data_IF_112704982102
#
_entry.id   IF_112704982102
#
_cell.length_a   1.000
_cell.length_b   1.000
_cell.length_c   1.000
_cell.angle_alpha   90.00
_cell.angle_beta   90.00
_cell.angle_gamma   90.00
#
_symmetry.space_group_name_H-M   'P 1'
#
loop_
_entity.id
_entity.type
_entity.pdbx_description
1 polymer ?
#
# COMPACT_ATOMS: atom_id res chain seq x y z
N UNK A 1 16.72 -22.68 -16.38
CA UNK A 1 15.42 -21.80 -16.85
C UNK A 1 13.96 -22.62 -16.30
N UNK A 2 13.59 -22.33 -15.58
CA UNK A 2 11.87 -22.15 -15.33
C UNK A 2 11.60 -20.76 -15.09
N UNK A 3 10.31 -20.64 -14.93
CA UNK A 3 9.81 -19.85 -14.52
C UNK A 3 9.75 -18.09 -14.96
N UNK A 4 10.15 -17.48 -15.74
CA UNK A 4 10.18 -16.70 -16.59
C UNK A 4 8.51 -15.92 -17.24
N UNK A 5 7.87 -17.40 -17.28
CA UNK A 5 6.49 -17.11 -18.43
C UNK A 5 5.22 -16.49 -17.71
N UNK A 6 5.27 -15.59 -16.76
CA UNK A 6 4.08 -15.14 -16.19
C UNK A 6 4.33 -13.92 -15.92
N UNK A 7 5.02 -12.82 -17.04
CA UNK A 7 4.94 -11.35 -16.66
C UNK A 7 3.71 -11.13 -17.90
N UNK A 8 2.92 -10.53 -17.24
CA UNK A 8 2.04 -9.82 -18.21
C UNK A 8 1.93 -8.88 -18.66
N UNK A 9 2.30 -8.58 -20.09
CA UNK A 9 2.38 -6.95 -20.79
C UNK A 9 1.24 -6.23 -20.48
N UNK A 10 1.07 -5.39 -19.96
CA UNK A 10 0.05 -4.24 -19.50
C UNK A 10 0.51 -2.85 -20.39
N UNK A 11 -0.35 -2.50 -21.10
CA UNK A 11 -0.63 -1.62 -21.51
C UNK A 11 -1.56 -0.16 -21.27
N UNK A 12 -0.52 0.93 -20.22
CA UNK A 12 -0.81 2.09 -19.61
C UNK A 12 -1.31 3.25 -20.56
N UNK A 13 -1.98 3.91 -20.68
CA UNK A 13 -2.30 5.20 -21.22
C UNK A 13 -1.84 6.39 -20.55
N UNK A 14 -0.74 7.49 -20.80
CA UNK A 14 -0.12 8.20 -19.30
C UNK A 14 -0.31 9.50 -20.03
N UNK A 15 -0.88 10.50 -19.19
CA UNK A 15 -1.05 11.63 -19.05
C UNK A 15 -0.10 12.85 -18.42
N UNK A 16 0.37 13.17 -18.88
CA UNK A 16 0.83 14.48 -18.37
C UNK A 16 0.53 15.66 -17.21
N UNK A 17 0.31 16.28 -16.53
CA UNK A 17 -0.43 17.93 -16.51
C UNK A 17 0.85 18.59 -15.63
N UNK A 18 0.77 19.75 -15.55
CA UNK A 18 1.50 20.86 -14.70
C UNK A 18 0.99 21.52 -13.89
N UNK A 19 -0.07 21.21 -13.31
CA UNK A 19 -1.14 21.95 -12.59
C UNK A 19 -2.26 20.72 -11.91
N UNK A 20 -1.98 21.08 -10.45
CA UNK A 20 -3.14 20.81 -10.30
C UNK A 20 -4.57 21.09 -9.70
N UNK A 21 -4.53 21.97 -10.30
CA UNK A 21 -6.23 22.81 -10.44
C UNK A 21 -6.57 22.01 -11.81
N UNK A 22 -5.77 21.65 -12.95
CA UNK A 22 -6.26 20.84 -13.70
C UNK A 22 -6.50 19.24 -13.70
N UNK A 23 -5.39 18.60 -12.89
CA UNK A 23 -5.51 17.20 -12.80
C UNK A 23 -6.63 16.41 -11.94
N UNK A 24 -7.25 17.17 -10.63
CA UNK A 24 -7.88 17.03 -9.81
C UNK A 24 -9.59 16.88 -10.64
N UNK A 25 -9.76 17.84 -11.30
CA UNK A 25 -11.15 17.51 -12.56
C UNK A 25 -10.85 16.23 -13.23
N UNK A 26 -9.48 16.50 -13.31
CA UNK A 26 -9.15 15.09 -15.03
C UNK A 26 -9.46 14.02 -14.35
N UNK A 27 -8.81 13.56 -12.88
CA UNK A 27 -9.23 12.63 -12.42
C UNK A 27 -10.71 11.91 -12.42
N UNK A 28 -11.46 12.76 -11.61
CA UNK A 28 -13.00 12.79 -11.23
C UNK A 28 -13.39 12.50 -12.77
N UNK A 29 -13.14 13.11 -13.71
CA UNK A 29 -13.96 12.78 -15.26
C UNK A 29 -13.33 11.61 -15.70
N UNK A 30 -12.24 11.06 -15.46
CA UNK A 30 -11.57 9.78 -15.96
C UNK A 30 -12.44 8.44 -15.18
N UNK A 31 -12.32 8.86 -14.15
CA UNK A 31 -13.43 7.82 -13.17
C UNK A 31 -14.72 7.47 -13.24
N UNK A 32 -15.63 9.15 -14.02
CA UNK A 32 -16.58 8.77 -13.91
C UNK A 32 -17.30 8.43 -15.72
N UNK A 33 -15.90 8.27 -16.48
CA UNK A 33 -16.22 7.74 -17.72
C UNK A 33 -16.16 6.52 -17.65
N UNK A 34 -15.56 6.06 -16.41
CA UNK A 34 -15.73 4.16 -16.41
C UNK A 34 -14.05 4.05 -16.27
N UNK A 35 -12.62 4.99 -16.83
CA UNK A 35 -11.91 4.37 -17.59
C UNK A 35 -11.06 4.10 -15.86
N UNK A 36 -10.35 2.52 -16.36
CA UNK A 36 -9.62 1.83 -14.95
C UNK A 36 -7.95 2.86 -14.96
N UNK A 37 -8.70 3.74 -13.48
CA UNK A 37 -7.55 4.16 -12.76
C UNK A 37 -6.78 3.83 -12.64
N UNK A 38 -5.28 3.84 -12.94
CA UNK A 38 -4.34 2.71 -12.36
C UNK A 38 -3.73 3.53 -11.40
N UNK A 39 -2.90 4.67 -11.51
CA UNK A 39 -2.38 5.80 -10.44
C UNK A 39 -2.39 6.91 -11.02
N UNK A 40 -2.12 8.15 -9.89
CA UNK A 40 -1.62 9.04 -10.30
C UNK A 40 -0.59 9.54 -9.30
N UNK A 41 0.58 10.11 -9.89
CA UNK A 41 2.06 10.04 -9.52
C UNK A 41 1.79 11.71 -9.29
N UNK A 42 2.06 11.89 -8.17
CA UNK A 42 2.19 13.70 -7.50
C UNK A 42 3.56 13.92 -7.00
N UNK A 43 4.08 14.61 -7.49
CA UNK A 43 5.63 15.67 -6.80
C UNK A 43 4.74 16.03 -5.00
N UNK A 44 3.97 16.18 -4.86
CA UNK A 44 3.73 16.36 -3.49
C UNK A 44 2.38 16.22 -2.98
N UNK A 45 2.04 15.57 -1.73
CA UNK A 45 0.86 15.33 -1.75
C UNK A 45 -0.44 15.90 -1.87
N UNK A 46 -1.27 16.19 -2.87
CA UNK A 46 -2.61 16.59 -2.63
C UNK A 46 -4.18 16.07 -1.87
N UNK A 47 -4.36 17.38 -1.12
CA UNK A 47 -5.43 16.62 -0.04
C UNK A 47 -6.72 16.56 -0.90
N UNK A 48 -7.19 15.47 -0.45
CA UNK A 48 -8.57 14.40 -1.01
C UNK A 48 -8.46 14.12 -2.56
N UNK A 49 -7.64 13.94 -3.25
CA UNK A 49 -7.04 12.82 -4.06
C UNK A 49 -7.33 11.47 -3.92
N UNK A 50 -7.01 11.18 -2.58
CA UNK A 50 -7.27 9.85 -2.86
C UNK A 50 -8.82 9.16 -2.68
N UNK A 51 -9.51 10.51 -2.04
CA UNK A 51 -11.18 10.22 -2.42
C UNK A 51 -11.39 10.29 -3.80
N UNK A 52 -11.06 11.30 -4.63
CA UNK A 52 -11.21 11.12 -6.13
C UNK A 52 -11.04 9.95 -6.48
N UNK A 53 -10.16 9.43 -6.55
CA UNK A 53 -9.33 8.47 -7.06
C UNK A 53 -10.15 7.03 -6.49
N UNK A 54 -10.54 7.34 -5.55
CA UNK A 54 -11.38 6.48 -4.71
C UNK A 54 -11.01 4.95 -4.02
N UNK A 55 -10.12 5.45 -3.49
CA UNK A 55 -8.87 4.62 -2.76
C UNK A 55 -9.47 4.48 -1.42
N UNK A 56 -9.75 2.93 -1.10
CA UNK A 56 -10.06 2.59 -0.18
C UNK A 56 -8.80 3.10 1.06
N UNK A 57 -9.66 3.84 2.78
CA UNK A 57 -8.54 3.44 3.67
C UNK A 57 -8.02 2.49 3.91
N UNK A 58 -6.50 2.42 4.31
CA UNK A 58 -5.61 1.52 4.63
C UNK A 58 -6.07 0.76 5.91
N UNK A 59 -5.95 -0.77 5.79
CA UNK A 59 -6.26 -1.93 7.05
C UNK A 59 -4.93 -1.49 8.24
N UNK A 60 -4.37 -0.81 7.52
CA UNK A 60 -2.75 -0.69 8.49
C UNK A 60 -2.72 -0.37 9.93
N UNK A 61 -4.10 0.24 10.28
CA UNK A 61 -4.10 0.11 11.93
C UNK A 61 -4.67 -0.70 12.27
N UNK A 62 -5.46 -1.72 11.33
CA UNK A 62 -6.15 -3.16 11.84
C UNK A 62 -5.02 -3.89 12.48
N UNK A 63 -4.08 -3.98 11.46
CA UNK A 63 -2.72 -5.01 11.25
C UNK A 63 -2.03 -4.30 12.93
N UNK A 64 -1.95 -3.05 12.94
CA UNK A 64 -1.56 -2.83 14.24
C UNK A 64 -2.15 -3.38 15.15
N UNK A 65 -3.30 -3.00 15.34
CA UNK A 65 -4.36 -3.63 16.40
C UNK A 65 -4.29 -4.93 16.59
N UNK A 66 -4.04 -6.08 15.71
CA UNK A 66 -4.30 -7.16 15.79
C UNK A 66 -2.49 -7.82 16.22
N UNK A 67 -0.92 -6.81 15.79
CA UNK A 67 0.13 -7.44 16.12
C UNK A 67 0.29 -7.07 17.86
N UNK A 68 -0.53 -5.57 17.68
CA UNK A 68 -0.26 -5.62 19.44
C UNK A 68 -1.26 -6.31 20.41
N UNK A 69 -2.30 -6.71 19.81
CA UNK A 69 -3.02 -7.88 20.73
C UNK A 69 -2.20 -9.48 21.07
N UNK A 70 -1.43 -9.72 19.66
CA UNK A 70 -0.81 -11.24 19.44
C UNK A 70 0.79 -10.24 20.88
N UNK A 71 1.09 -9.79 20.32
CA UNK A 71 2.23 -9.59 21.56
C UNK A 71 1.82 -9.16 23.06
N UNK A 72 0.90 -9.10 23.81
CA UNK A 72 0.20 -8.44 25.24
C UNK A 72 0.15 -10.18 25.18
N UNK A 73 -0.92 -10.67 24.52
CA UNK A 73 -1.18 -12.12 24.60
C UNK A 73 0.42 -13.16 24.81
N UNK A 74 1.14 -12.80 24.23
CA UNK A 74 2.53 -13.61 24.03
C UNK A 74 3.29 -13.47 25.27
N UNK A 75 3.39 -12.22 25.63
CA UNK A 75 3.93 -11.67 27.23
C UNK A 75 2.90 -12.25 28.37
N UNK A 76 1.97 -11.94 28.32
CA UNK A 76 1.05 -12.29 29.79
C UNK A 76 0.98 -14.05 29.44
N UNK A 77 0.75 -14.49 28.32
CA UNK A 77 1.04 -16.10 28.12
C UNK A 77 2.21 -16.42 28.79
N UNK A 78 3.52 -15.89 28.11
CA UNK A 78 5.03 -16.63 28.27
C UNK A 78 5.26 -16.30 29.38
N UNK A 79 5.10 -15.27 30.18
CA UNK A 79 5.32 -14.79 31.33
C UNK A 79 4.56 -15.96 32.17
N UNK A 80 3.30 -15.86 32.33
CA UNK A 80 2.57 -16.58 33.56
C UNK A 80 3.15 -18.64 33.17
N UNK A 81 3.38 -18.57 32.03
CA UNK A 81 3.80 -20.12 31.84
C UNK A 81 5.35 -20.14 32.57
N UNK A 82 5.66 -19.56 32.61
CA UNK A 82 7.69 -19.31 33.04
C UNK A 82 7.41 -19.24 34.26
N UNK A 83 6.57 -18.55 34.86
CA UNK A 83 6.62 -17.74 36.51
C UNK A 83 6.08 -19.04 37.47
N UNK A 84 4.93 -19.47 36.69
CA UNK A 84 3.99 -20.07 37.43
C UNK A 84 3.99 -21.74 37.42
N UNK A 85 4.80 -22.26 35.94
CA UNK A 85 4.16 -23.87 35.73
C UNK A 85 5.78 -24.35 35.75
N UNK A 86 6.67 -23.59 34.56
CA UNK A 86 8.05 -23.96 34.30
C UNK A 86 8.95 -23.96 35.33
N UNK A 87 9.00 -22.36 36.10
CA UNK A 87 10.10 -22.28 37.32
C UNK A 87 9.30 -21.41 38.55
N UNK A 88 8.59 -21.96 39.15
CA UNK A 88 7.35 -21.34 39.93
C UNK A 88 8.64 -21.13 41.09
N UNK A 89 9.67 -19.78 40.93
CA UNK A 89 10.28 -19.40 42.07
C UNK A 89 9.54 -18.35 42.96
N UNK A 90 9.40 -18.65 44.45
CA UNK A 90 9.03 -17.76 45.18
C UNK A 90 10.26 -16.69 45.72
N UNK A 91 10.62 -15.36 45.38
CA UNK A 91 11.17 -14.51 46.09
C UNK A 91 10.63 -13.78 47.09
N UNK A 92 10.96 -13.64 47.95
CA UNK A 92 10.49 -12.70 49.42
C UNK A 92 9.11 -12.61 49.51
N UNK A 93 8.17 -13.73 49.33
CA UNK A 93 6.56 -13.68 49.42
C UNK A 93 5.68 -13.31 48.17
N UNK A 94 6.67 -12.85 46.85
CA UNK A 94 5.61 -12.26 46.35
C UNK A 94 4.90 -13.56 45.21
N UNK A 95 3.73 -13.52 44.87
CA UNK A 95 2.83 -14.44 44.51
C UNK A 95 3.46 -14.33 43.49
N UNK A 96 3.48 -16.06 42.51
CA UNK A 96 3.72 -16.37 41.02
C UNK A 96 2.78 -15.88 40.41
N UNK A 97 1.82 -15.33 40.74
CA UNK A 97 0.51 -14.51 39.69
C UNK A 97 0.84 -13.23 40.26
N UNK A 98 1.92 -11.98 39.48
CA UNK A 98 1.80 -10.61 39.51
C UNK A 98 1.61 -9.92 38.87
N UNK A 99 0.68 -9.75 38.18
CA UNK A 99 0.23 -9.29 36.88
C UNK A 99 0.68 -7.53 36.97
N UNK A 100 0.97 -6.77 38.34
CA UNK A 100 1.30 -5.96 37.86
C UNK A 100 2.61 -5.39 37.99
N UNK A 101 3.43 -6.40 38.00
CA UNK A 101 4.93 -6.42 37.60
C UNK A 101 5.44 -6.91 36.34
N UNK A 102 4.45 -7.35 35.82
CA UNK A 102 4.70 -7.74 34.01
C UNK A 102 4.21 -6.82 33.30
N UNK A 103 3.17 -5.54 33.87
CA UNK A 103 2.72 -4.27 32.99
C UNK A 103 4.32 -4.29 32.14
N UNK A 104 5.30 -3.78 32.43
CA UNK A 104 6.50 -2.93 31.82
C UNK A 104 6.69 -4.14 30.45
N UNK A 105 7.06 -5.24 30.57
CA UNK A 105 7.51 -5.98 29.83
C UNK A 105 6.25 -6.38 28.74
N UNK A 106 5.07 -6.63 29.37
CA UNK A 106 3.93 -6.70 28.57
C UNK A 106 3.66 -5.29 27.24
N UNK A 107 3.77 -4.64 28.09
CA UNK A 107 3.79 -3.43 27.42
C UNK A 107 4.76 -3.16 26.15
N UNK A 108 6.48 -3.42 26.40
CA UNK A 108 7.23 -3.59 25.65
C UNK A 108 7.02 -4.24 24.91
N UNK A 109 6.64 -5.39 24.95
CA UNK A 109 6.24 -6.21 23.94
C UNK A 109 5.38 -6.43 22.72
N UNK A 110 4.15 -5.47 23.51
CA UNK A 110 2.90 -5.32 22.57
C UNK A 110 3.44 -4.37 21.84
N UNK A 111 4.41 -3.36 22.00
CA UNK A 111 4.87 -2.08 21.02
C UNK A 111 5.51 -2.26 20.21
N UNK A 112 6.93 -3.63 20.68
CA UNK A 112 7.24 -4.05 19.56
C UNK A 112 6.97 -4.77 18.60
N UNK A 113 6.04 -6.15 18.94
CA UNK A 113 5.37 -6.62 17.89
C UNK A 113 4.64 -5.55 17.06
N UNK A 114 3.71 -4.96 17.74
CA UNK A 114 2.94 -4.00 16.72
C UNK A 114 4.27 -2.84 15.50
N UNK A 115 4.87 -2.84 16.13
CA UNK A 115 5.84 -1.84 15.62
C UNK A 115 6.63 -2.70 14.23
N UNK A 116 7.02 -3.97 14.82
CA UNK A 116 7.59 -4.66 13.70
C UNK A 116 6.47 -5.03 12.65
N UNK A 117 5.83 -5.87 13.25
CA UNK A 117 4.29 -5.87 12.46
C UNK A 117 3.71 -4.82 11.28
N UNK A 118 3.71 -3.88 11.94
CA UNK A 118 3.26 -2.77 10.50
C UNK A 118 4.58 -2.11 10.05
N UNK A 119 5.68 -2.33 10.26
CA UNK A 119 6.70 -1.89 9.41
C UNK A 119 6.77 -3.34 8.10
N UNK A 120 6.74 -4.59 8.72
CA UNK A 120 6.72 -5.78 7.37
C UNK A 120 5.29 -5.90 6.69
N UNK A 121 4.43 -5.40 7.22
CA UNK A 121 3.14 -5.01 6.67
C UNK A 121 3.12 -4.01 5.39
N UNK A 122 3.87 -2.72 5.94
CA UNK A 122 3.94 -1.51 5.01
C UNK A 122 4.81 -2.05 4.10
N UNK A 123 6.00 -2.76 4.18
CA UNK A 123 6.83 -2.99 2.87
C UNK A 123 6.01 -4.59 2.02
N UNK A 124 5.42 -4.80 2.61
CA UNK A 124 4.50 -6.37 2.07
C UNK A 124 3.44 -5.29 1.22
N UNK A 125 2.47 -4.58 1.31
CA UNK A 125 1.95 -3.53 0.55
C UNK A 125 2.56 -2.57 -0.39
N UNK A 126 3.48 -2.43 0.13
CA UNK A 126 4.29 -0.81 -0.79
C UNK A 126 5.09 -1.81 -1.76
N UNK A 127 5.44 -2.92 -1.57
CA UNK A 127 5.99 -3.86 -2.30
C UNK A 127 7.89 -3.66 -1.90
N UNK A 128 8.20 -3.13 -0.53
CA UNK A 128 9.44 -2.47 -0.58
C UNK A 128 10.26 -3.65 -0.19
N UNK A 129 10.60 -4.28 -1.07
CA UNK A 129 11.57 -5.69 -0.77
C UNK A 129 13.06 -5.24 -1.46
N UNK A 130 13.93 -5.70 -1.06
CA UNK A 130 15.42 -5.26 -1.65
C UNK A 130 15.36 -6.31 -3.14
N UNK A 131 15.80 -5.18 -3.99
CA UNK A 131 15.61 -5.79 -5.42
C UNK A 131 14.86 -5.51 -6.26
N UNK A 132 13.86 -4.99 -5.31
CA UNK A 132 12.22 -4.53 -6.25
C UNK A 132 12.98 -3.25 -7.53
N UNK A 133 12.73 -3.34 -8.22
CA UNK A 133 12.96 -2.30 -9.29
C UNK A 133 11.18 -2.06 -9.55
N UNK A 134 10.69 -0.62 -8.89
CA UNK A 134 9.77 0.12 -9.35
C UNK A 134 10.12 1.20 -10.59
N UNK A 135 9.18 0.36 -11.72
CA UNK A 135 9.10 1.24 -12.76
C UNK A 135 8.58 2.85 -12.85
N UNK A 136 9.52 3.35 -12.92
CA UNK A 136 8.60 4.88 -12.94
C UNK A 136 7.85 5.19 -14.57
N UNK A 137 6.62 5.69 -14.69
CA UNK A 137 6.29 6.34 -16.04
C UNK A 137 6.96 7.64 -16.23
N UNK A 138 7.11 8.29 -15.64
CA UNK A 138 8.21 9.42 -15.97
C UNK A 138 9.15 9.94 -14.86
N UNK A 139 10.60 9.87 -14.66
CA UNK A 139 10.97 10.74 -14.23
C UNK A 139 10.53 11.45 -13.32
N UNK A 140 10.21 12.50 -13.86
CA UNK A 140 9.72 14.25 -13.75
C UNK A 140 8.60 14.04 -12.62
N UNK A 141 8.08 12.76 -12.81
CA UNK A 141 7.10 12.63 -11.31
C UNK A 141 7.16 12.96 -10.22
N UNK A 142 8.45 12.81 -9.39
CA UNK A 142 8.65 13.20 -8.56
C UNK A 142 9.48 15.24 -8.14
N UNK A 143 9.41 15.33 -9.06
CA UNK A 143 9.88 16.92 -9.71
C UNK A 143 8.93 18.17 -9.36
N UNK A 144 8.72 18.05 -10.95
CA UNK A 144 7.35 19.28 -11.45
C UNK A 144 6.50 18.72 -12.04
N UNK A 145 5.99 17.13 -12.27
CA UNK A 145 5.01 16.81 -13.21
C UNK A 145 4.22 15.81 -12.22
N UNK A 146 2.77 15.88 -13.07
CA UNK A 146 1.71 14.96 -11.82
C UNK A 146 1.38 14.27 -13.39
N UNK A 147 1.59 13.01 -12.94
CA UNK A 147 1.60 12.43 -14.09
C UNK A 147 0.10 10.82 -13.61
N UNK A 148 -0.86 10.98 -14.54
CA UNK A 148 -1.67 9.86 -14.56
C UNK A 148 -1.75 8.84 -15.00
N UNK A 149 -1.92 7.73 -14.90
CA UNK A 149 -1.95 6.54 -15.65
C UNK A 149 -3.05 5.42 -15.26
N UNK A 150 -3.99 5.36 -16.63
CA UNK A 150 -4.86 4.78 -17.01
C UNK A 150 -4.40 3.15 -17.17
N UNK A 151 -5.31 2.31 -17.10
CA UNK A 151 -4.77 1.01 -17.69
C UNK A 151 -6.05 0.26 -19.04
N UNK A 152 -5.03 0.37 -19.95
CA UNK A 152 -6.05 -0.28 -21.32
C UNK A 152 -6.93 -1.62 -21.01
N UNK A 153 -7.97 -1.75 -20.88
CA UNK A 153 -7.90 -3.38 -20.84
C UNK A 153 -8.45 -3.57 -22.36
N UNK A 154 -9.00 -4.70 -22.59
CA UNK A 154 -9.12 -5.14 -24.16
C UNK A 154 -10.25 -4.09 -24.52
N UNK A 155 -11.33 -4.01 -23.86
CA UNK A 155 -12.49 -2.96 -24.33
C UNK A 155 -12.15 -1.56 -24.32
N UNK A 156 -10.68 -1.28 -23.74
CA UNK A 156 -10.99 0.08 -24.10
C UNK A 156 -9.99 0.62 -25.63
N UNK A 157 -10.61 1.72 -26.13
CA UNK A 157 -10.38 2.09 -27.74
C UNK A 157 -8.67 3.41 -26.90
N UNK A 158 -7.62 3.20 -27.71
CA UNK A 158 -6.64 3.61 -27.29
C UNK A 158 -6.75 4.85 -27.65
N UNK A 159 -7.37 5.21 -29.09
CA UNK A 159 -7.33 6.78 -29.43
C UNK A 159 -8.37 7.26 -28.70
N UNK A 160 -9.42 6.95 -28.41
CA UNK A 160 -10.83 7.82 -27.74
C UNK A 160 -9.72 7.89 -26.35
N UNK A 161 -9.49 7.20 -25.25
CA UNK A 161 -8.92 7.54 -24.28
C UNK A 161 -7.75 8.48 -24.26
N UNK A 162 -6.83 8.57 -25.36
CA UNK A 162 -5.82 9.66 -25.42
C UNK A 162 -6.32 11.10 -25.65
N UNK A 163 -7.68 10.91 -26.46
CA UNK A 163 -8.42 11.93 -27.03
C UNK A 163 -9.13 12.64 -25.49
N UNK A 164 -9.53 11.55 -25.04
CA UNK A 164 -10.74 12.13 -23.82
C UNK A 164 -9.49 12.42 -22.37
N UNK A 165 -8.17 12.03 -22.23
CA UNK A 165 -7.15 12.76 -21.81
C UNK A 165 -6.85 13.82 -22.07
N UNK A 166 -6.51 14.25 -23.52
CA UNK A 166 -6.18 15.97 -24.13
C UNK A 166 -7.05 16.39 -23.65
N UNK A 167 -8.44 16.54 -24.18
CA UNK A 167 -9.18 16.89 -23.68
C UNK A 167 -9.81 17.22 -21.99
N UNK A 168 -9.28 16.45 -21.42
CA UNK A 168 -8.85 16.88 -19.40
C UNK A 168 -7.91 17.30 -19.65
N UNK A 169 -7.19 18.11 -20.03
CA UNK A 169 -6.13 19.30 -20.13
C UNK A 169 -4.44 18.10 -19.50
N UNK A 170 -4.60 16.89 -20.30
CA UNK A 170 -3.38 16.29 -20.08
C UNK A 170 -2.54 17.69 -21.43
N UNK A 171 -1.33 17.77 -20.79
CA UNK A 171 0.00 18.00 -22.23
C UNK A 171 0.41 17.70 -22.63
N UNK A 172 0.84 16.16 -22.50
CA UNK A 172 1.62 15.06 -22.80
C UNK A 172 0.70 13.99 -22.54
N UNK A 173 0.46 13.14 -24.07
CA UNK A 173 -0.51 11.47 -23.82
C UNK A 173 0.50 10.46 -24.65
N UNK A 174 0.84 10.24 -23.96
CA UNK A 174 1.81 8.91 -24.44
C UNK A 174 0.96 7.19 -24.08
N UNK A 175 1.42 6.30 -24.80
CA UNK A 175 0.85 5.08 -25.10
C UNK A 175 2.39 4.16 -23.92
N UNK A 176 2.18 3.70 -23.17
CA UNK A 176 3.57 2.92 -22.61
C UNK A 176 2.74 1.44 -22.56
N UNK A 177 3.93 0.15 -22.51
CA UNK A 177 3.68 -1.05 -22.53
C UNK A 177 4.94 -1.00 -21.23
N UNK A 178 4.00 -1.63 -20.09
CA UNK A 178 5.24 -2.10 -19.26
C UNK A 178 4.95 -3.43 -18.56
N UNK A 179 5.72 -4.38 -18.23
CA UNK A 179 5.95 -5.42 -17.58
C UNK A 179 5.66 -5.83 -16.22
N UNK A 180 4.30 -6.04 -16.07
CA UNK A 180 4.37 -5.88 -14.58
C UNK A 180 4.85 -6.59 -13.86
N UNK A 181 5.35 -6.73 -12.82
CA UNK A 181 6.43 -7.63 -12.05
C UNK A 181 5.55 -8.66 -11.55
N UNK A 182 6.33 -9.83 -11.07
CA UNK A 182 6.22 -11.06 -10.39
C UNK A 182 5.85 -11.61 -9.58
N UNK A 183 6.30 -10.91 -8.49
CA UNK A 183 6.03 -10.95 -6.61
C UNK A 183 4.64 -10.00 -6.36
N UNK A 184 4.50 -11.17 -6.22
CA UNK A 184 3.11 -11.19 -5.04
C UNK A 184 2.04 -9.70 -5.40
N UNK A 185 2.58 -8.91 -5.99
CA UNK A 185 1.83 -7.46 -5.33
C UNK A 185 0.96 -7.14 -6.40
N UNK A 186 1.16 -7.26 -7.80
CA UNK A 186 0.60 -6.06 -9.06
C UNK A 186 -0.95 -6.86 -8.86
N UNK A 187 -0.78 -7.83 -8.41
CA UNK A 187 -2.77 -8.12 -8.77
C UNK A 187 -3.45 -8.30 -7.35
N UNK A 188 -3.21 -8.74 -6.07
CA UNK A 188 -3.66 -8.05 -5.24
C UNK A 188 -4.20 -6.55 -4.46
N UNK A 189 -2.96 -5.78 -5.04
CA UNK A 189 -2.76 -4.69 -4.68
C UNK A 189 -4.31 -4.17 -5.64
N UNK A 190 -4.22 -4.33 -7.06
CA UNK A 190 -5.52 -3.85 -7.79
C UNK A 190 -6.80 -3.92 -6.79
N UNK A 191 -7.05 -5.02 -6.38
CA UNK A 191 -8.17 -5.47 -5.78
C UNK A 191 -8.58 -4.66 -4.26
N UNK A 192 -7.66 -4.53 -3.65
CA UNK A 192 -7.39 -3.64 -2.08
C UNK A 192 -7.37 -2.11 -2.40
N UNK A 193 -7.18 -1.73 -3.36
CA UNK A 193 -6.51 -0.40 -3.37
C UNK A 193 -8.01 0.12 -3.82
N UNK A 194 -8.73 0.04 -4.80
CA UNK A 194 -9.73 0.28 -5.05
C UNK A 194 -11.49 0.22 -4.72
N UNK A 195 -12.31 0.73 -4.17
CA UNK A 195 -13.59 0.72 -3.86
C UNK A 195 -14.71 0.10 -4.74
N UNK A 196 -14.77 -0.97 -5.37
CA UNK A 196 -15.54 -1.94 -6.31
C UNK A 196 -16.81 -0.76 -6.49
#
# INVERSE_FOLDING_TARGET
SRNLKHMAKKKFIVGNFTDEAVLFPAVRKVRRAGYKLHDVFTPFPIHGLDKEMGLRDTSLHTAGFIYGITGTSTAVGFITWALTIDWAINFGGKPYFSLPAWIPVTFELTVLFAAVGMVLTFCWLCQLAPFVKKDHFNPRSTDDTFVMAIECTNSTNEEEAVKFLQAAGATDVKVETKETGWWLGNYANDKMRFEQ
#
